data_IF_852237572328
#
_entry.id   IF_852237572328
#
_cell.length_a   1.000
_cell.length_b   1.000
_cell.length_c   1.000
_cell.angle_alpha   90.00
_cell.angle_beta   90.00
_cell.angle_gamma   90.00
#
_symmetry.space_group_name_H-M   'P 1'
#
loop_
_entity.id
_entity.type
_entity.pdbx_description
1 polymer ?
#
# COMPACT_ATOMS: atom_id res chain seq x y z
N UNK A 1 18.16 -0.44 10.31
CA UNK A 1 17.47 -1.80 9.27
C UNK A 1 16.28 -1.01 8.79
N UNK A 2 15.91 -1.02 6.86
CA UNK A 2 15.23 -0.66 6.59
C UNK A 2 13.96 -1.69 6.98
N UNK A 3 12.83 -0.94 8.15
CA UNK A 3 11.94 -1.61 8.28
C UNK A 3 11.28 -1.77 7.10
N UNK A 4 10.71 -3.42 6.55
CA UNK A 4 9.80 -3.14 5.32
C UNK A 4 8.58 -2.50 6.06
N UNK A 5 7.84 -2.10 5.87
CA UNK A 5 6.60 -1.58 6.25
C UNK A 5 5.59 -2.69 5.56
N UNK A 6 4.66 -3.35 5.90
CA UNK A 6 3.98 -4.20 5.85
C UNK A 6 2.79 -3.41 4.73
N UNK A 7 2.89 -2.13 4.73
CA UNK A 7 2.04 -0.93 4.23
C UNK A 7 2.81 -1.06 2.27
N UNK A 8 4.36 -0.83 2.66
CA UNK A 8 4.63 -0.64 1.52
C UNK A 8 5.12 -2.15 0.93
N UNK A 9 5.14 -3.06 1.32
CA UNK A 9 4.74 -4.39 0.89
C UNK A 9 3.23 -4.83 0.19
N UNK A 10 2.61 -4.38 0.77
CA UNK A 10 1.18 -4.41 0.29
C UNK A 10 1.00 -3.66 -1.51
N UNK A 11 1.65 -2.19 -0.98
CA UNK A 11 1.58 -1.55 -2.14
C UNK A 11 2.56 -1.98 -3.04
N UNK A 12 3.54 -2.83 -3.20
CA UNK A 12 4.17 -3.45 -4.42
C UNK A 12 3.19 -4.46 -4.76
N UNK A 13 2.59 -4.95 -4.05
CA UNK A 13 1.92 -5.91 -3.75
C UNK A 13 0.56 -5.89 -5.38
N UNK A 14 0.10 -4.15 -4.95
CA UNK A 14 -1.10 -3.65 -5.60
C UNK A 14 -0.41 -3.38 -7.11
N UNK A 15 0.86 -2.84 -7.29
CA UNK A 15 1.37 -2.05 -8.39
C UNK A 15 1.76 -3.64 -9.43
N UNK A 16 2.56 -4.74 -8.47
CA UNK A 16 3.28 -5.62 -9.15
C UNK A 16 1.78 -6.59 -10.23
N UNK A 17 1.79 -6.49 -11.70
CA UNK A 17 0.99 -7.12 -12.35
C UNK A 17 1.23 -8.64 -12.59
N UNK A 18 1.63 -9.25 -12.27
CA UNK A 18 2.10 -10.73 -11.69
C UNK A 18 1.08 -10.80 -10.77
N UNK A 19 0.84 -10.38 -9.41
CA UNK A 19 0.48 -10.64 -8.60
C UNK A 19 -1.21 -10.96 -8.92
N UNK A 20 -1.38 -12.03 -8.36
CA UNK A 20 -2.98 -12.56 -7.84
C UNK A 20 -3.77 -11.52 -7.82
N UNK A 21 -4.94 -11.74 -8.50
CA UNK A 21 -6.61 -11.37 -8.10
C UNK A 21 -6.71 -11.17 -6.47
N UNK A 22 -6.45 -12.21 -5.58
CA UNK A 22 -6.69 -12.24 -4.02
C UNK A 22 -5.37 -12.08 -3.70
N UNK A 23 -4.18 -12.16 -4.25
CA UNK A 23 -3.08 -11.29 -3.50
C UNK A 23 -3.61 -9.54 -3.36
N UNK A 24 -3.63 -9.03 -4.69
CA UNK A 24 -4.25 -7.84 -4.53
C UNK A 24 -5.70 -7.90 -3.52
N UNK A 25 -7.07 -7.99 -3.49
CA UNK A 25 -7.58 -7.89 -2.61
C UNK A 25 -7.25 -8.39 -0.90
N UNK A 26 -6.39 -9.00 -0.36
CA UNK A 26 -5.57 -8.71 0.92
C UNK A 26 -4.58 -7.67 0.72
N UNK A 27 -3.96 -7.31 0.08
CA UNK A 27 -2.74 -5.85 0.30
C UNK A 27 -4.20 -4.77 0.16
N UNK A 28 -5.18 -4.83 -1.00
CA UNK A 28 -6.15 -3.97 -0.21
C UNK A 28 -6.70 -3.66 1.16
N UNK A 29 -6.77 -4.62 1.63
CA UNK A 29 -7.29 -4.58 2.80
C UNK A 29 -6.71 -4.37 4.03
N UNK A 30 -5.58 -4.74 3.70
CA UNK A 30 -4.57 -4.15 4.94
C UNK A 30 -4.52 -3.12 4.28
N UNK A 31 -4.30 -2.31 3.86
CA UNK A 31 -4.29 -0.79 3.65
C UNK A 31 -5.61 -0.01 4.06
N UNK A 32 -6.79 -0.53 4.15
CA UNK A 32 -7.78 -0.08 4.53
C UNK A 32 -7.91 -0.54 6.22
N UNK A 33 -7.50 -1.29 6.43
CA UNK A 33 -7.34 -1.49 8.13
C UNK A 33 -6.74 -0.73 8.71
N UNK A 34 -5.43 0.04 8.16
CA UNK A 34 -4.44 1.03 8.21
C UNK A 34 -4.88 2.42 8.36
N UNK A 35 -6.06 2.73 7.73
CA UNK A 35 -6.48 4.10 7.40
C UNK A 35 -6.43 4.48 5.97
N UNK A 36 -6.14 3.73 4.97
CA UNK A 36 -6.18 4.26 3.94
C UNK A 36 -7.09 4.00 3.16
N UNK A 37 -7.78 5.22 2.41
CA UNK A 37 -8.65 5.35 1.33
C UNK A 37 -8.37 4.79 0.18
N UNK A 38 -9.16 4.28 -0.65
CA UNK A 38 -9.48 3.88 -2.27
C UNK A 38 -8.53 4.97 -2.81
N UNK A 39 -9.08 6.13 -2.53
CA UNK A 39 -8.35 7.05 -3.25
C UNK A 39 -6.81 7.76 -2.82
N UNK A 40 -6.10 7.34 -1.62
CA UNK A 40 -5.27 7.13 -0.82
C UNK A 40 -3.85 6.34 -1.55
N UNK A 41 -4.94 4.80 -2.17
CA UNK A 41 -4.28 3.76 -2.27
C UNK A 41 -4.29 3.81 -3.95
N UNK A 42 -5.08 4.77 -4.39
CA UNK A 42 -4.93 4.95 -6.00
C UNK A 42 -3.87 5.92 -6.46
N UNK A 43 -3.92 7.49 -5.54
CA UNK A 43 -2.44 8.12 -5.62
C UNK A 43 -1.50 7.50 -5.31
N UNK A 44 -1.14 6.49 -4.06
CA UNK A 44 0.06 5.92 -3.89
C UNK A 44 0.31 5.55 -4.71
N UNK A 45 -0.83 4.32 -5.93
CA UNK A 45 -0.43 4.10 -7.08
C UNK A 45 0.48 4.75 -8.20
N UNK A 46 -0.67 6.13 -8.48
CA UNK A 46 -0.26 6.38 -9.79
C UNK A 46 1.03 7.25 -9.74
N UNK A 47 1.77 7.86 -8.61
CA UNK A 47 2.83 8.54 -7.94
C UNK A 47 3.89 7.48 -7.66
N UNK A 48 3.82 5.98 -8.43
CA UNK A 48 5.10 4.98 -8.70
C UNK A 48 6.13 5.23 -7.71
N UNK A 49 5.74 5.08 -6.27
CA UNK A 49 7.08 4.31 -5.68
C UNK A 49 7.55 5.31 -4.40
N UNK A 50 7.00 6.65 -4.31
CA UNK A 50 7.68 7.34 -3.26
C UNK A 50 6.12 7.82 -2.15
N UNK A 51 5.75 7.53 -1.63
CA UNK A 51 4.93 7.68 -0.46
C UNK A 51 5.22 7.95 0.57
N UNK A 52 6.38 9.11 1.52
CA UNK A 52 5.97 9.71 2.42
C UNK A 52 5.07 9.48 3.04
N UNK A 53 4.78 8.47 3.93
CA UNK A 53 3.98 8.42 4.90
C UNK A 53 4.31 9.27 6.20
N UNK A 54 3.86 10.31 6.15
CA UNK A 54 3.91 11.02 7.38
C UNK A 54 2.86 10.24 8.62
N UNK A 55 3.01 9.52 9.42
CA UNK A 55 2.43 9.08 10.41
C UNK A 55 2.31 10.05 11.61
N UNK A 56 1.72 10.71 12.05
CA UNK A 56 1.46 11.18 13.14
C UNK A 56 1.30 10.50 14.27
N UNK A 57 1.99 10.27 15.17
CA UNK A 57 1.88 9.10 16.30
C UNK A 57 0.92 10.57 17.19
N UNK A 58 0.25 10.18 18.43
CA UNK A 58 -0.62 10.77 18.82
C UNK A 58 -0.47 10.42 20.50
#
# INVERSE_FOLDING_TARGET
MPSISYLNKALQILSNRDSTKDAKLVARQLLHNSGFTDEDIYDCLKQGSIIRITIFEA
#
